data_IF_217534264467
#
_entry.id   IF_217534264467
#
_cell.length_a   1.000
_cell.length_b   1.000
_cell.length_c   1.000
_cell.angle_alpha   90.00
_cell.angle_beta   90.00
_cell.angle_gamma   90.00
#
_symmetry.space_group_name_H-M   'P 1'
#
loop_
_entity.id
_entity.type
_entity.pdbx_description
1 polymer ?
#
# COMPACT_ATOMS: atom_id res chain seq x y z
N UNK A 1 14.00 -10.90 -12.51
CA UNK A 1 12.76 -10.73 -11.66
C UNK A 1 11.96 -9.58 -11.85
N UNK A 2 10.53 -10.17 -12.07
CA UNK A 2 9.22 -9.13 -12.20
C UNK A 2 8.32 -8.88 -10.99
N UNK A 3 7.65 -8.00 -11.07
CA UNK A 3 6.74 -7.35 -9.80
C UNK A 3 5.63 -7.48 -10.65
N UNK A 4 4.43 -7.51 -9.50
CA UNK A 4 3.21 -7.94 -10.24
C UNK A 4 2.49 -7.13 -8.96
N UNK A 5 1.77 -6.31 -9.91
CA UNK A 5 0.86 -4.77 -9.02
C UNK A 5 -0.76 -5.39 -9.01
N UNK A 6 -1.51 -5.20 -7.80
CA UNK A 6 -2.89 -5.06 -7.92
C UNK A 6 -3.35 -3.75 -7.77
N UNK A 7 -4.57 -3.66 -8.68
CA UNK A 7 -5.49 -2.27 -8.74
C UNK A 7 -6.46 -2.24 -8.20
N UNK A 8 -6.89 -1.32 -7.65
CA UNK A 8 -8.38 -1.24 -7.12
C UNK A 8 -9.34 -0.55 -8.54
N UNK A 9 -10.61 -0.44 -8.08
CA UNK A 9 -11.50 0.33 -9.16
C UNK A 9 -11.48 1.16 -9.39
N UNK A 10 -10.83 2.05 -8.39
CA UNK A 10 -10.00 3.38 -9.16
C UNK A 10 -8.60 3.39 -9.66
N UNK A 11 -8.29 2.57 -9.62
CA UNK A 11 -6.51 2.70 -10.30
C UNK A 11 -5.55 2.75 -9.54
N UNK A 12 -5.82 2.53 -8.34
CA UNK A 12 -4.70 3.08 -7.48
C UNK A 12 -4.53 1.32 -7.22
N UNK A 13 -2.93 1.39 -7.32
CA UNK A 13 -2.23 0.53 -6.89
C UNK A 13 -2.31 -0.49 -5.20
N UNK A 14 -2.90 -1.11 -4.53
CA UNK A 14 -3.85 -1.79 -3.36
C UNK A 14 -2.01 -2.72 -3.22
N UNK A 15 -1.88 -3.54 -3.65
CA UNK A 15 -0.82 -4.45 -3.68
C UNK A 15 0.53 -4.36 -4.80
N UNK A 16 1.56 -4.33 -4.32
CA UNK A 16 2.66 -5.02 -5.20
C UNK A 16 3.66 -6.35 -4.74
N UNK A 17 3.46 -7.12 -5.38
CA UNK A 17 3.76 -8.44 -4.89
C UNK A 17 5.54 -8.26 -5.65
N UNK A 18 6.37 -8.45 -5.03
CA UNK A 18 8.11 -8.18 -5.46
C UNK A 18 8.65 -9.80 -6.07
N UNK A 19 9.97 -9.76 -6.64
CA UNK A 19 9.82 -11.17 -7.40
C UNK A 19 10.72 -12.40 -6.35
N UNK A 20 10.97 -11.25 -5.01
CA UNK A 20 11.50 -12.21 -4.05
C UNK A 20 10.23 -12.55 -2.97
N UNK A 21 9.11 -12.61 -3.36
CA UNK A 21 7.71 -13.06 -2.37
C UNK A 21 7.27 -11.90 -1.54
N UNK A 22 8.03 -10.87 -1.22
CA UNK A 22 7.88 -9.98 -0.49
C UNK A 22 6.48 -9.16 -0.98
N UNK A 23 5.66 -8.67 0.01
CA UNK A 23 4.58 -8.37 -0.72
C UNK A 23 4.72 -6.23 0.08
N UNK A 24 3.73 -5.63 -0.14
CA UNK A 24 3.49 -4.54 -0.05
C UNK A 24 2.19 -4.37 -0.51
N UNK A 25 1.39 -4.06 0.68
CA UNK A 25 0.04 -3.28 0.58
C UNK A 25 -0.26 -1.81 1.30
N UNK A 26 -0.99 -1.22 0.45
CA UNK A 26 -1.92 -0.05 0.31
C UNK A 26 -3.12 0.34 0.64
N UNK A 27 -3.41 0.86 1.72
CA UNK A 27 -4.81 1.51 1.65
C UNK A 27 -4.84 2.77 1.67
N UNK A 28 -6.34 3.22 0.87
CA UNK A 28 -6.60 4.75 0.88
C UNK A 28 -7.79 5.15 1.28
N UNK A 29 -8.25 6.60 1.57
CA UNK A 29 -9.26 7.03 1.35
C UNK A 29 -10.01 7.26 0.39
N UNK A 30 -11.37 7.87 0.61
CA UNK A 30 -12.14 8.04 -0.27
C UNK A 30 -11.49 9.21 -1.18
N UNK A 31 -10.90 10.16 -0.97
CA UNK A 31 -9.71 10.98 -1.69
C UNK A 31 -8.99 10.29 -1.98
N UNK A 32 -8.31 9.45 -2.43
CA UNK A 32 -7.78 8.36 -2.93
C UNK A 32 -6.25 8.85 -2.40
N UNK A 33 -5.96 9.61 -0.97
CA UNK A 33 -4.68 9.69 -0.23
C UNK A 33 -4.50 8.53 0.33
N UNK A 34 -3.24 8.15 0.39
CA UNK A 34 -2.98 6.93 1.22
C UNK A 34 -2.72 6.80 2.38
N UNK A 35 -3.63 6.41 3.56
CA UNK A 35 -3.51 6.27 4.80
C UNK A 35 -3.12 4.82 5.27
N UNK A 36 -2.51 3.73 4.71
CA UNK A 36 -1.55 3.06 5.36
C UNK A 36 -0.53 2.32 4.06
N UNK A 37 0.78 1.83 4.77
CA UNK A 37 1.55 1.20 4.33
C UNK A 37 1.90 0.07 4.81
N UNK A 38 2.14 -1.50 4.30
CA UNK A 38 2.31 -2.84 4.90
C UNK A 38 3.18 -2.84 4.71
N UNK A 39 4.34 -3.74 4.87
CA UNK A 39 5.63 -4.20 4.27
C UNK A 39 5.39 -5.93 4.55
N UNK A 40 5.04 -6.98 4.32
CA UNK A 40 5.58 -8.40 4.49
C UNK A 40 6.79 -8.78 3.76
N UNK A 41 7.63 -10.18 4.62
CA UNK A 41 8.57 -10.80 3.99
C UNK A 41 7.81 -11.82 3.16
N UNK A 42 8.68 -12.63 2.52
CA UNK A 42 7.83 -13.76 1.81
C UNK A 42 7.08 -14.78 2.37
N UNK A 43 7.70 -14.74 3.93
CA UNK A 43 6.91 -15.99 4.72
C UNK A 43 5.32 -15.52 5.53
N UNK A 44 5.02 -13.96 5.09
CA UNK A 44 4.04 -12.81 5.20
C UNK A 44 4.04 -12.27 6.94
N UNK A 45 5.62 -12.30 7.18
CA UNK A 45 5.52 -11.54 8.79
C UNK A 45 5.72 -10.29 8.07
N UNK A 46 5.06 -9.32 9.11
CA UNK A 46 4.77 -7.60 8.23
C UNK A 46 6.35 -7.49 9.23
N UNK A 47 7.32 -6.86 8.46
CA UNK A 47 8.32 -5.70 8.37
C UNK A 47 8.36 -4.43 8.98
N UNK A 48 7.49 -3.48 8.15
CA UNK A 48 7.10 -2.27 8.91
C UNK A 48 5.61 -2.13 8.54
N UNK A 49 4.56 -1.45 9.70
CA UNK A 49 3.45 -1.02 9.11
C UNK A 49 3.21 0.92 9.28
N UNK A 50 3.03 1.46 8.55
CA UNK A 50 2.78 3.08 8.74
C UNK A 50 1.51 3.12 8.51
N UNK A 51 0.85 4.20 9.47
CA UNK A 51 -0.58 4.68 9.51
C UNK A 51 -0.38 6.03 9.14
N UNK A 52 -1.33 6.87 8.40
CA UNK A 52 -1.48 8.24 8.03
C UNK A 52 -2.28 9.04 8.32
N UNK A 53 -3.09 9.87 8.97
CA UNK A 53 -4.05 10.52 9.26
C UNK A 53 -4.22 11.70 8.50
N UNK A 54 -5.06 11.89 7.66
CA UNK A 54 -5.35 13.42 7.40
C UNK A 54 -6.38 14.09 7.91
N UNK A 55 -6.18 15.40 7.80
CA UNK A 55 -7.15 16.47 8.60
C UNK A 55 -7.91 17.09 7.25
N UNK A 56 -9.26 17.33 7.30
CA UNK A 56 -9.75 17.94 6.46
C UNK A 56 -9.55 19.35 5.83
N UNK A 57 -8.22 19.93 6.13
CA UNK A 57 -7.70 21.01 5.97
C UNK A 57 -6.37 20.74 5.52
N UNK A 58 -5.92 19.88 4.42
CA UNK A 58 -4.92 19.63 3.66
C UNK A 58 -4.67 20.25 2.59
N UNK A 59 -4.48 21.57 2.66
CA UNK A 59 -4.14 22.83 1.72
C UNK A 59 -2.83 22.23 1.21
N UNK A 60 -2.63 22.46 -0.25
CA UNK A 60 -1.12 21.98 -0.47
C UNK A 60 -0.07 23.13 -0.48
#
# INVERSE_FOLDING_TARGET
MTAAYTYDDRGLVTEVTLGNGAVIEYDYDDDQRLIRVEHFDDSAATILKLEYAYNDRDLP
#
